data_IF_045188534200
#
_entry.id   IF_045188534200
#
_cell.length_a   1.000
_cell.length_b   1.000
_cell.length_c   1.000
_cell.angle_alpha   90.00
_cell.angle_beta   90.00
_cell.angle_gamma   90.00
#
_symmetry.space_group_name_H-M   'P 1'
#
loop_
_entity.id
_entity.type
_entity.pdbx_description
1 polymer ?
#
# COMPACT_ATOMS: atom_id res chain seq x y z
N UNK A 1 9.24 -4.81 6.24
CA UNK A 1 10.29 -5.95 5.76
C UNK A 1 9.18 -7.21 4.81
N UNK A 2 7.70 -7.30 5.62
CA UNK A 2 7.41 -8.32 5.12
C UNK A 2 6.13 -7.77 3.86
N UNK A 3 5.90 -6.45 4.37
CA UNK A 3 4.74 -5.77 3.48
C UNK A 3 5.79 -5.16 2.03
N UNK A 4 6.76 -5.81 1.92
CA UNK A 4 8.07 -5.04 1.00
C UNK A 4 7.51 -5.93 -0.48
N UNK A 5 6.82 -6.57 -0.54
CA UNK A 5 6.23 -8.02 -1.53
C UNK A 5 5.08 -7.33 -1.90
N UNK A 6 4.29 -6.36 -1.47
CA UNK A 6 3.57 -5.46 -1.84
C UNK A 6 4.33 -4.74 -2.84
N UNK A 7 4.83 -3.62 -2.21
CA UNK A 7 5.63 -2.77 -2.82
C UNK A 7 6.81 -3.07 -3.95
N UNK A 8 6.91 -4.73 -4.29
CA UNK A 8 7.84 -4.98 -5.42
C UNK A 8 6.97 -4.77 -6.34
N UNK A 9 5.72 -4.79 -6.34
CA UNK A 9 4.88 -4.92 -8.17
C UNK A 9 5.38 -3.52 -8.74
N UNK A 10 6.00 -4.33 -10.22
CA UNK A 10 6.40 -2.73 -10.67
C UNK A 10 4.92 -2.23 -12.38
N UNK A 11 4.14 -3.07 -12.48
CA UNK A 11 2.88 -2.83 -12.90
C UNK A 11 1.71 -2.13 -12.00
N UNK A 12 1.84 -2.26 -10.91
CA UNK A 12 0.48 -1.62 -10.05
C UNK A 12 -0.41 -1.66 -10.84
N UNK A 13 -1.79 -2.89 -10.11
CA UNK A 13 -2.92 -2.75 -10.46
C UNK A 13 -3.94 -3.28 -9.28
N UNK A 14 -4.92 -3.83 -9.88
CA UNK A 14 -5.65 -4.41 -8.41
C UNK A 14 -4.90 -5.89 -8.06
N UNK A 15 -4.60 -6.72 -8.90
CA UNK A 15 -3.31 -7.73 -7.78
C UNK A 15 -2.84 -7.42 -7.27
N UNK A 16 -1.94 -5.94 -7.14
CA UNK A 16 -1.01 -5.79 -6.31
C UNK A 16 -1.65 -5.24 -4.67
N UNK A 17 -3.10 -5.19 -5.15
CA UNK A 17 -3.77 -4.94 -3.92
C UNK A 17 -4.38 -6.23 -3.13
N UNK A 18 -3.74 -7.65 -3.74
CA UNK A 18 -3.81 -8.59 -2.81
C UNK A 18 -2.25 -9.60 -2.60
N UNK A 19 -1.22 -9.07 -3.14
CA UNK A 19 -0.09 -9.13 -3.03
C UNK A 19 0.95 -8.82 -2.13
N UNK A 20 0.13 -10.06 -1.02
CA UNK A 20 1.00 -9.96 0.55
C UNK A 20 2.00 -11.69 0.92
N UNK A 21 2.94 -11.51 1.31
CA UNK A 21 3.81 -12.43 2.17
C UNK A 21 2.64 -12.84 3.28
N UNK A 22 3.48 -14.51 2.92
CA UNK A 22 1.85 -15.19 4.11
C UNK A 22 1.88 -15.03 5.64
N UNK A 23 3.34 -14.55 6.03
CA UNK A 23 3.54 -14.49 7.34
C UNK A 23 2.49 -13.01 8.03
N UNK A 24 1.86 -11.65 6.85
CA UNK A 24 1.55 -11.04 6.70
C UNK A 24 0.31 -10.79 6.83
N UNK A 25 -0.17 -11.67 6.26
CA UNK A 25 -1.50 -12.19 6.46
C UNK A 25 -1.59 -13.12 7.36
N UNK A 26 -0.82 -13.84 8.26
CA UNK A 26 -1.04 -14.56 9.29
C UNK A 26 -1.19 -13.56 10.26
N UNK A 27 -0.30 -12.58 10.33
CA UNK A 27 -0.32 -11.55 11.43
C UNK A 27 -1.39 -10.67 11.55
N UNK A 28 -1.87 -10.39 10.08
CA UNK A 28 -3.23 -9.53 9.97
C UNK A 28 -4.07 -10.17 10.69
N UNK A 29 -4.24 -11.40 10.50
CA UNK A 29 -5.60 -12.08 10.48
C UNK A 29 -5.53 -12.28 12.20
N UNK A 30 -4.55 -12.64 12.88
CA UNK A 30 -4.38 -12.36 14.27
C UNK A 30 -4.78 -11.16 14.95
N UNK A 31 -4.17 -10.41 14.49
CA UNK A 31 -4.81 -9.08 14.50
C UNK A 31 -5.99 -8.61 14.27
N UNK A 32 -6.68 -8.82 13.58
CA UNK A 32 -7.90 -8.73 13.42
C UNK A 32 -9.17 -9.44 14.42
N UNK A 33 -8.87 -11.01 14.31
CA UNK A 33 -9.25 -11.75 15.47
C UNK A 33 -9.37 -11.48 16.85
N UNK A 34 -7.95 -10.25 17.31
CA UNK A 34 -7.90 -10.73 18.52
C UNK A 34 -9.13 -9.03 19.00
N UNK A 35 -8.97 -8.24 17.77
CA UNK A 35 -9.78 -7.09 17.98
C UNK A 35 -11.47 -7.37 17.79
N UNK A 36 -11.46 -8.57 17.32
CA UNK A 36 -13.25 -8.75 16.83
C UNK A 36 -13.72 -9.60 18.16
N UNK A 37 -12.42 -10.23 18.77
CA UNK A 37 -12.98 -10.66 20.25
C UNK A 37 -12.74 -9.39 21.47
N UNK A 38 -11.85 -8.40 21.50
CA UNK A 38 -12.17 -7.45 22.03
C UNK A 38 -13.38 -6.73 22.23
N UNK A 39 -13.74 -6.23 21.10
CA UNK A 39 -14.56 -5.65 20.76
C UNK A 39 -16.52 -6.01 20.83
N UNK A 40 -16.19 -7.42 20.87
CA UNK A 40 -17.23 -8.60 20.82
C UNK A 40 -18.02 -8.55 19.51
N UNK A 41 -17.61 -8.01 18.65
CA UNK A 41 -17.99 -7.46 17.01
C UNK A 41 -18.82 -9.05 16.89
N UNK A 42 -20.49 -8.98 16.35
CA UNK A 42 -21.25 -9.79 15.84
C UNK A 42 -20.33 -10.05 14.47
N UNK A 43 -21.40 -11.17 13.97
CA UNK A 43 -20.68 -12.04 12.83
C UNK A 43 -20.98 -11.12 11.40
N UNK A 44 -22.00 -10.15 11.27
CA UNK A 44 -22.43 -9.33 10.19
C UNK A 44 -21.43 -8.09 10.64
N UNK A 45 -21.07 -7.65 11.77
CA UNK A 45 -20.21 -6.69 11.26
C UNK A 45 -18.88 -7.20 10.76
N UNK A 46 -18.17 -8.27 11.31
CA UNK A 46 -16.92 -8.75 10.66
C UNK A 46 -17.05 -9.05 9.00
N UNK A 47 -18.29 -9.38 8.30
CA UNK A 47 -18.38 -9.70 7.46
C UNK A 47 -18.34 -8.24 6.13
N UNK A 48 -19.40 -7.11 7.29
CA UNK A 48 -19.31 -6.15 6.65
C UNK A 48 -18.05 -5.25 6.72
N UNK A 49 -17.15 -5.59 7.74
CA UNK A 49 -15.54 -4.94 7.87
C UNK A 49 -14.96 -5.44 6.68
N UNK A 50 -14.34 -7.10 6.75
CA UNK A 50 -13.56 -7.61 5.56
C UNK A 50 -14.34 -7.41 4.14
N UNK A 51 -15.57 -7.13 3.77
CA UNK A 51 -16.02 -6.64 2.63
C UNK A 51 -15.62 -5.37 2.03
N UNK A 52 -16.03 -4.23 3.00
CA UNK A 52 -15.19 -3.12 3.02
C UNK A 52 -13.63 -3.19 3.47
N UNK A 53 -12.91 -4.02 3.77
CA UNK A 53 -11.87 -3.43 3.73
C UNK A 53 -11.19 -4.28 2.72
N UNK A 54 -11.69 -5.51 1.77
CA UNK A 54 -10.99 -5.84 0.35
C UNK A 54 -11.72 -5.25 -0.62
N UNK A 55 -12.61 -4.47 -0.39
CA UNK A 55 -12.90 -4.12 -1.73
C UNK A 55 -12.29 -2.38 -1.46
N UNK A 56 -11.89 -1.54 -0.45
CA UNK A 56 -11.31 -0.57 -0.65
C UNK A 56 -9.76 -1.18 -1.03
N UNK A 57 -9.15 -2.16 -0.59
CA UNK A 57 -7.53 -2.87 -1.42
C UNK A 57 -7.75 -3.23 -2.71
N UNK A 58 -8.91 -3.30 -3.10
CA UNK A 58 -9.16 -3.61 -4.78
C UNK A 58 -9.08 -2.23 -5.34
N UNK A 59 -9.76 -1.35 -4.30
CA UNK A 59 -10.13 0.16 -5.42
C UNK A 59 -8.68 1.05 -5.01
N UNK A 60 -7.68 0.95 -4.19
CA UNK A 60 -6.93 1.80 -3.95
C UNK A 60 -6.04 1.22 -5.04
N UNK A 61 -5.62 -0.12 -5.26
CA UNK A 61 -4.93 -0.84 -5.74
C UNK A 61 -5.10 -0.53 -7.67
N UNK A 62 -6.42 -0.46 -7.58
CA UNK A 62 -6.95 -0.40 -9.49
C UNK A 62 -6.12 0.72 -10.55
N UNK A 63 -5.95 -0.06 -11.39
CA UNK A 63 -5.78 0.71 -12.55
C UNK A 63 -6.87 1.09 -13.48
N UNK A 64 -7.53 2.30 -12.31
CA UNK A 64 -8.43 3.49 -13.10
C UNK A 64 -8.06 5.16 -12.54
N UNK A 65 -8.26 5.16 -13.64
CA UNK A 65 -8.18 7.10 -13.57
C UNK A 65 -9.27 7.48 -13.14
N UNK A 66 -9.59 8.08 -12.00
CA UNK A 66 -10.78 8.77 -11.75
C UNK A 66 -10.91 10.32 -12.10
N UNK A 67 -11.74 10.74 -13.41
CA UNK A 67 -11.50 12.15 -13.46
C UNK A 67 -11.15 12.97 -12.33
N UNK A 68 -10.42 13.79 -12.36
CA UNK A 68 -9.58 14.93 -11.36
C UNK A 68 -10.73 15.60 -10.55
N UNK A 69 -11.98 16.21 -10.80
CA UNK A 69 -13.13 16.71 -9.63
C UNK A 69 -13.69 15.18 -8.80
N UNK A 70 -13.96 14.15 -9.29
CA UNK A 70 -14.32 13.33 -8.79
C UNK A 70 -13.04 12.64 -7.69
N UNK A 71 -12.03 12.17 -8.24
CA UNK A 71 -10.91 11.95 -7.13
C UNK A 71 -10.68 12.85 -5.83
N UNK A 72 -10.88 14.53 -6.41
CA UNK A 72 -10.78 16.01 -5.29
C UNK A 72 -11.91 15.49 -4.13
N UNK A 73 -12.85 15.15 -4.39
CA UNK A 73 -13.94 14.71 -3.35
C UNK A 73 -13.73 13.26 -2.36
N UNK A 74 -13.48 12.54 -3.43
CA UNK A 74 -13.25 11.21 -2.95
C UNK A 74 -12.45 10.92 -2.01
N UNK A 75 -11.16 11.70 -2.21
CA UNK A 75 -10.07 11.35 -1.77
C UNK A 75 -10.32 12.01 -0.38
N UNK A 76 -11.11 12.95 0.26
CA UNK A 76 -11.36 13.61 1.52
C UNK A 76 -11.60 12.56 2.43
N UNK A 77 -12.18 11.17 2.10
CA UNK A 77 -13.07 10.39 3.13
C UNK A 77 -12.49 8.82 2.93
N UNK A 78 -12.06 8.19 1.03
CA UNK A 78 -11.05 7.33 1.18
C UNK A 78 -9.76 7.35 0.51
N UNK A 79 -8.86 6.39 0.35
CA UNK A 79 -7.66 6.20 -0.09
C UNK A 79 -8.46 5.73 -1.78
N UNK A 80 -7.65 7.04 -2.68
CA UNK A 80 -8.53 6.61 -4.20
C UNK A 80 -7.13 6.32 -4.09
N UNK A 81 -7.42 5.75 -5.57
CA UNK A 81 -5.89 4.98 -7.07
C UNK A 81 -4.83 5.94 -6.50
N UNK A 82 -4.94 7.33 -7.68
CA UNK A 82 -3.69 8.19 -7.51
C UNK A 82 -3.25 8.40 -6.14
N UNK A 83 -4.19 8.78 -4.93
CA UNK A 83 -3.33 8.65 -3.99
C UNK A 83 -2.77 7.90 -3.26
N UNK A 84 -3.00 6.58 -3.30
CA UNK A 84 -2.41 5.19 -2.60
C UNK A 84 -1.10 4.59 -3.98
N UNK A 85 -1.10 5.08 -4.57
CA UNK A 85 -0.31 4.84 -5.91
C UNK A 85 1.14 6.13 -5.13
N UNK A 86 0.94 7.03 -4.75
CA UNK A 86 2.11 7.75 -4.34
C UNK A 86 3.19 7.10 -3.03
N UNK A 87 2.30 6.46 -2.31
CA UNK A 87 3.21 5.68 -1.26
C UNK A 87 3.59 4.21 -2.29
N UNK A 88 3.42 3.93 -3.30
CA UNK A 88 4.32 3.13 -4.39
C UNK A 88 5.05 3.45 -5.17
N UNK A 89 5.53 4.81 -4.53
CA UNK A 89 6.52 5.65 -5.33
C UNK A 89 7.79 4.98 -5.24
N UNK A 90 8.84 4.55 -6.01
CA UNK A 90 10.21 4.26 -5.44
C UNK A 90 10.95 5.45 -4.94
N UNK A 91 10.50 6.79 -4.98
CA UNK A 91 11.19 8.03 -4.71
C UNK A 91 11.07 7.97 -3.16
N UNK A 92 11.87 8.14 -2.22
CA UNK A 92 11.56 7.82 -0.63
C UNK A 92 10.74 8.47 0.20
N UNK A 93 10.64 10.07 -0.42
CA UNK A 93 9.54 10.96 -0.27
C UNK A 93 8.59 10.68 -0.14
N UNK A 94 8.40 10.04 -1.43
CA UNK A 94 7.23 9.98 -1.79
C UNK A 94 6.53 8.77 -1.23
N UNK A 95 7.03 7.31 -1.12
CA UNK A 95 6.65 6.02 -0.77
C UNK A 95 5.88 6.48 0.50
N UNK A 96 7.03 7.20 1.70
CA UNK A 96 6.57 7.55 2.87
C UNK A 96 5.71 8.57 3.40
N UNK A 97 4.90 8.46 2.35
CA UNK A 97 3.57 9.42 2.70
C UNK A 97 2.36 8.72 2.17
N UNK A 98 1.31 8.76 2.61
CA UNK A 98 -0.19 8.26 2.20
C UNK A 98 -0.32 6.80 2.82
N UNK A 99 -0.10 6.63 4.03
CA UNK A 99 0.00 5.54 4.94
C UNK A 99 -1.65 5.07 5.20
N UNK A 100 -2.64 5.72 4.76
CA UNK A 100 -4.18 5.02 5.09
C UNK A 100 -4.43 4.43 4.48
N UNK A 101 -4.90 3.42 4.30
CA UNK A 101 -5.59 2.34 3.64
C UNK A 101 -6.86 2.47 2.88
N UNK A 102 -7.72 2.53 4.23
CA UNK A 102 -9.34 2.66 3.81
C UNK A 102 -9.49 4.47 4.47
N UNK A 103 -9.27 4.93 4.42
CA UNK A 103 -9.39 6.59 5.20
C UNK A 103 -8.20 7.57 5.03
N UNK A 104 -8.75 8.33 4.56
CA UNK A 104 -7.63 9.08 4.24
C UNK A 104 -7.36 10.27 4.64
N UNK A 105 -8.39 10.54 5.96
CA UNK A 105 -8.04 11.07 7.36
C UNK A 105 -6.50 11.12 7.93
N UNK A 106 -6.28 10.11 8.26
CA UNK A 106 -5.29 9.17 8.91
C UNK A 106 -4.09 10.61 8.72
N UNK A 107 -3.79 10.49 6.81
CA UNK A 107 -2.86 11.10 6.47
C UNK A 107 -2.61 12.73 6.57
N UNK A 108 -3.81 13.10 6.91
CA UNK A 108 -3.96 14.69 7.45
C UNK A 108 -3.53 14.56 8.81
N UNK A 109 -4.44 13.68 9.77
CA UNK A 109 -4.32 14.03 10.95
C UNK A 109 -2.63 13.56 11.43
N UNK A 110 -1.90 12.86 10.88
CA UNK A 110 -0.77 12.78 11.22
C UNK A 110 0.43 13.24 9.92
N UNK A 111 -0.03 14.29 9.22
CA UNK A 111 0.85 15.06 8.23
C UNK A 111 1.36 14.31 7.21
N UNK A 112 0.93 12.73 6.88
CA UNK A 112 2.23 12.27 5.68
C UNK A 112 0.95 12.44 4.63
N UNK A 113 0.07 13.68 4.28
CA UNK A 113 -0.66 13.31 3.13
C UNK A 113 0.18 13.76 1.81
N UNK A 114 0.35 13.65 0.87
CA UNK A 114 0.83 13.96 0.00
C UNK A 114 -0.25 13.84 -1.24
N UNK A 115 -0.87 15.07 -2.35
CA UNK A 115 -1.51 14.53 -3.24
C UNK A 115 -1.10 14.32 -4.52
N UNK A 116 0.18 14.53 -5.16
CA UNK A 116 0.54 14.80 -6.36
C UNK A 116 2.43 14.32 -6.16
N UNK A 117 2.97 13.04 -6.72
CA UNK A 117 4.31 13.03 -6.93
C UNK A 117 4.86 13.77 -7.58
N UNK A 118 5.98 14.03 -7.45
CA UNK A 118 7.26 15.15 -8.17
C UNK A 118 7.19 15.17 -9.58
N UNK A 119 7.20 14.03 -9.73
CA UNK A 119 6.83 14.10 -11.36
C UNK A 119 5.61 14.03 -12.10
N UNK A 120 4.93 13.62 -11.26
CA UNK A 120 3.43 13.54 -11.60
C UNK A 120 2.78 11.84 -11.84
N UNK A 121 1.92 11.68 -12.21
CA UNK A 121 1.42 10.19 -11.74
C UNK A 121 1.77 9.60 -13.13
N UNK A 122 2.04 10.12 -14.46
CA UNK A 122 2.02 9.50 -15.80
C UNK A 122 3.71 8.95 -15.56
N UNK A 123 4.43 9.71 -14.96
CA UNK A 123 6.35 9.57 -15.16
C UNK A 123 6.31 8.87 -13.50
N UNK A 124 5.56 8.75 -12.83
CA UNK A 124 6.17 8.01 -11.53
C UNK A 124 6.02 6.74 -11.62
N UNK A 125 7.43 6.55 -11.33
CA UNK A 125 8.31 5.24 -10.97
C UNK A 125 7.27 4.59 -9.89
N UNK A 126 6.65 2.79 -9.95
CA UNK A 126 6.10 1.80 -9.18
C UNK A 126 7.52 1.24 -8.47
N UNK A 127 7.48 0.62 -7.56
CA UNK A 127 8.19 -0.70 -7.34
C UNK A 127 9.36 -0.29 -6.27
N UNK A 128 10.27 -1.71 -6.19
CA UNK A 128 11.33 -1.36 -5.18
C UNK A 128 12.70 -1.71 -6.55
N UNK A 129 13.72 -0.46 -6.06
CA UNK A 129 14.48 -0.54 -6.85
C UNK A 129 15.28 -1.81 -7.32
N UNK A 130 15.55 -3.13 -6.35
CA UNK A 130 16.56 -3.64 -6.44
C UNK A 130 15.45 -5.25 -6.79
N UNK A 131 14.14 -4.86 -7.10
CA UNK A 131 13.46 -5.95 -7.06
C UNK A 131 12.81 -5.38 -8.56
N UNK A 132 13.31 -5.08 -9.46
CA UNK A 132 12.54 -4.24 -10.73
C UNK A 132 12.69 -5.67 -11.77
N UNK A 133 13.86 -6.00 -11.88
CA UNK A 133 13.91 -6.77 -13.25
C UNK A 133 12.86 -8.05 -12.65
N UNK A 134 12.53 -8.64 -13.44
CA UNK A 134 11.69 -9.96 -14.00
C UNK A 134 12.40 -11.08 -13.55
N UNK A 135 13.05 -11.41 -13.22
CA UNK A 135 13.68 -12.41 -13.25
C UNK A 135 13.29 -12.21 -11.13
N UNK A 136 13.62 -11.07 -10.47
CA UNK A 136 13.54 -10.68 -9.33
C UNK A 136 11.91 -11.15 -9.15
N UNK A 137 10.91 -10.87 -9.81
CA UNK A 137 9.03 -10.82 -9.65
C UNK A 137 9.48 -12.80 -9.26
N UNK A 138 9.97 -13.39 -9.05
CA UNK A 138 9.85 -15.42 -9.40
C UNK A 138 9.08 -14.79 -8.01
N UNK A 139 8.22 -16.05 -7.85
CA UNK A 139 7.68 -16.67 -6.68
C UNK A 139 8.84 -16.24 -5.05
N UNK A 140 9.39 -17.51 -5.95
CA UNK A 140 10.46 -17.74 -4.71
C UNK A 140 11.59 -16.47 -4.04
N UNK A 141 11.61 -15.76 -5.07
CA UNK A 141 12.38 -14.37 -4.86
C UNK A 141 11.61 -13.00 -3.88
N UNK A 142 10.43 -13.29 -4.26
CA UNK A 142 9.14 -12.37 -3.10
C UNK A 142 9.14 -13.24 -1.87
N UNK A 143 8.70 -14.43 -1.98
CA UNK A 143 8.49 -14.92 -0.84
C UNK A 143 9.92 -15.06 0.44
N UNK A 144 11.46 -14.93 -0.13
CA UNK A 144 12.49 -14.57 0.38
C UNK A 144 12.84 -12.95 0.59
N UNK A 145 11.86 -12.58 -0.13
CA UNK A 145 12.63 -11.06 -0.39
C UNK A 145 12.50 -10.89 1.42
N UNK A 146 12.30 -10.76 2.22
CA UNK A 146 12.12 -10.28 4.05
C UNK A 146 13.71 -10.93 4.61
N UNK A 147 14.28 -11.48 3.96
CA UNK A 147 15.32 -12.67 4.30
C UNK A 147 16.41 -11.89 4.01
N UNK A 148 16.31 -11.42 2.68
CA UNK A 148 17.17 -10.48 1.72
C UNK A 148 18.09 -9.48 2.36
N UNK A 149 19.36 -9.49 2.39
CA UNK A 149 19.76 -7.68 2.81
C UNK A 149 19.66 -7.06 1.88
N UNK A 150 18.92 -6.48 1.98
CA UNK A 150 18.92 -5.12 0.78
C UNK A 150 19.07 -4.04 1.34
N UNK A 151 19.91 -3.52 2.50
CA UNK A 151 20.39 -2.33 3.23
C UNK A 151 20.65 -1.39 2.03
N UNK A 152 20.03 -0.13 1.75
CA UNK A 152 20.22 0.75 0.66
C UNK A 152 19.18 0.49 -0.38
N UNK A 153 18.23 0.04 -0.27
CA UNK A 153 17.27 -0.41 -1.64
C UNK A 153 15.84 0.01 -1.49
N UNK A 154 15.53 -0.16 0.10
CA UNK A 154 14.34 0.12 0.67
C UNK A 154 14.31 1.86 1.08
N UNK A 155 12.92 2.26 0.66
CA UNK A 155 12.68 3.44 0.97
C UNK A 155 12.70 3.68 2.40
N UNK A 156 11.90 2.93 3.12
CA UNK A 156 11.44 2.99 4.24
C UNK A 156 12.55 3.39 5.17
N UNK A 157 13.07 4.57 6.15
CA UNK A 157 14.10 4.16 7.15
C UNK A 157 15.44 5.12 7.10
N UNK A 158 15.08 5.56 5.59
CA UNK A 158 16.78 6.54 5.09
C UNK A 158 16.04 7.82 5.76
N UNK A 159 16.51 8.32 6.26
CA UNK A 159 16.93 10.06 6.46
C UNK A 159 17.80 10.14 5.00
N UNK A 160 17.15 11.75 4.84
CA UNK A 160 17.09 12.25 3.53
C UNK A 160 18.75 12.56 4.31
N UNK A 161 19.60 12.06 3.57
CA UNK A 161 21.35 12.85 3.85
C UNK A 161 21.17 14.10 3.00
N UNK A 162 21.28 15.28 3.60
CA UNK A 162 21.43 16.71 3.44
C UNK A 162 22.57 16.62 2.51
#
# INVERSE_FOLDING_TARGET
RVHRIHHADVDFDVSTGVRFHPIEILLSMLIKMVAVCVLGAGPLAVIVFELLLNGTSMFNHGNVRLPQLIDKFVRLVLVTPDMHRVHHSLVVGETNSNFGFNLSCWDRVFGTYQAVPGAGHESMIVGLEAFRELRRQSLWDLLLMPLMDERGTYPFGRRESE
#
